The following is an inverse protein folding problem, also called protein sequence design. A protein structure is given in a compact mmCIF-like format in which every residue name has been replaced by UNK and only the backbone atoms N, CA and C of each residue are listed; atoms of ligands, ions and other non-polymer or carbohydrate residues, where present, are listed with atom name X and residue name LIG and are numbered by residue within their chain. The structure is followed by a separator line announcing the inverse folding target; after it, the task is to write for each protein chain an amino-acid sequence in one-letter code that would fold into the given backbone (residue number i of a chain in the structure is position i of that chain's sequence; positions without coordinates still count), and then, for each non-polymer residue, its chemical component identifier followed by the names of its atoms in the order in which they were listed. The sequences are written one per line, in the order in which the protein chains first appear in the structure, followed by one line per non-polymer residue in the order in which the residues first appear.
data_IF_506180396048
#
_entry.id   IF_506180396048
#
_cell.length_a   1.000
_cell.length_b   1.000
_cell.length_c   1.000
_cell.angle_alpha   90.00
_cell.angle_beta   90.00
_cell.angle_gamma   90.00
#
_symmetry.space_group_name_H-M   'P 1'
#
loop_
_entity.id
_entity.type
_entity.pdbx_description
1 polymer ?
#
# COMPACT_ATOMS: atom_id res chain seq x y z
N UNK A 1 53.97 32.85 -12.82
CA UNK A 1 52.68 33.04 -13.90
C UNK A 1 52.46 31.25 -13.06
N UNK A 2 50.96 31.29 -12.56
CA UNK A 2 50.63 30.34 -12.03
C UNK A 2 49.19 30.08 -13.13
N UNK A 3 49.83 29.01 -14.06
CA UNK A 3 48.85 28.29 -15.41
C UNK A 3 47.93 27.81 -14.44
N UNK A 4 46.48 28.70 -14.64
CA UNK A 4 45.23 28.24 -14.04
C UNK A 4 44.96 26.63 -15.26
N UNK A 5 45.19 25.70 -14.38
CA UNK A 5 44.86 24.37 -14.64
C UNK A 5 43.20 24.85 -14.92
N UNK A 6 42.71 24.63 -16.44
CA UNK A 6 41.22 24.75 -16.92
C UNK A 6 40.73 23.72 -16.21
N UNK A 7 39.51 23.80 -15.52
CA UNK A 7 38.22 22.87 -14.98
C UNK A 7 38.59 21.44 -16.31
N UNK A 8 38.54 20.38 -15.82
CA UNK A 8 37.97 19.36 -16.93
C UNK A 8 36.48 19.00 -17.45
N UNK A 9 36.23 19.63 -18.52
CA UNK A 9 35.05 19.68 -19.66
C UNK A 9 34.90 18.14 -20.10
N UNK A 10 33.84 17.80 -20.58
CA UNK A 10 33.26 16.72 -21.33
C UNK A 10 32.34 16.50 -22.17
N UNK A 11 31.96 15.74 -22.62
CA UNK A 11 30.54 15.29 -23.30
C UNK A 11 30.64 13.77 -23.71
N UNK A 12 29.91 13.51 -23.30
CA UNK A 12 28.93 11.82 -23.72
C UNK A 12 27.77 11.57 -23.84
N UNK A 13 27.61 10.96 -25.17
CA UNK A 13 26.19 10.68 -25.67
C UNK A 13 25.96 9.05 -25.20
N UNK A 14 24.76 9.07 -24.58
CA UNK A 14 24.40 7.78 -23.97
C UNK A 14 23.48 7.22 -25.11
N UNK A 15 23.31 5.92 -25.72
CA UNK A 15 22.76 5.22 -26.80
C UNK A 15 22.38 4.20 -26.23
N UNK A 16 21.29 3.27 -25.83
CA UNK A 16 21.49 1.97 -26.32
C UNK A 16 19.70 1.87 -26.84
N UNK A 17 20.20 0.39 -26.83
CA UNK A 17 18.44 -0.13 -27.23
C UNK A 17 17.83 -1.06 -26.83
N UNK A 18 17.06 -1.69 -26.22
CA UNK A 18 16.55 -2.91 -25.52
C UNK A 18 17.33 -3.38 -24.35
N UNK A 19 18.20 -2.64 -23.82
CA UNK A 19 19.12 -3.26 -22.95
C UNK A 19 18.22 -3.98 -21.52
N UNK A 20 18.44 -5.01 -20.70
CA UNK A 20 17.66 -5.40 -19.32
C UNK A 20 18.61 -4.47 -18.63
N UNK A 21 17.41 -3.90 -17.52
CA UNK A 21 18.05 -3.39 -15.98
C UNK A 21 18.32 -3.60 -15.05
N UNK A 22 16.99 -4.72 -15.07
CA UNK A 22 16.60 -5.36 -13.68
C UNK A 22 15.94 -6.43 -14.47
N UNK A 23 15.84 -7.85 -13.44
CA UNK A 23 15.68 -8.88 -13.48
C UNK A 23 15.38 -9.71 -12.41
N UNK A 24 14.31 -9.19 -11.81
CA UNK A 24 14.08 -10.21 -10.26
C UNK A 24 12.52 -10.48 -10.19
N UNK A 25 12.37 -11.28 -9.07
CA UNK A 25 10.80 -11.65 -9.04
C UNK A 25 9.67 -10.23 -8.55
N UNK A 26 9.90 -9.34 -8.66
CA UNK A 26 9.12 -8.02 -8.18
C UNK A 26 9.27 -6.78 -9.55
N UNK A 27 10.75 -6.92 -9.92
CA UNK A 27 10.79 -5.85 -11.19
C UNK A 27 11.70 -6.53 -11.91
N UNK A 28 11.34 -6.24 -13.69
CA UNK A 28 11.92 -6.25 -14.77
C UNK A 28 11.48 -5.07 -15.52
N UNK A 29 12.59 -4.71 -16.21
CA UNK A 29 12.75 -3.73 -17.12
C UNK A 29 13.68 -3.76 -17.32
N UNK A 30 13.44 -3.03 -19.35
CA UNK A 30 14.44 -3.03 -20.06
C UNK A 30 14.37 -1.33 -20.13
N UNK A 31 15.60 -0.70 -21.11
CA UNK A 31 15.92 0.49 -21.44
C UNK A 31 16.34 0.86 -22.65
N UNK A 32 15.76 1.64 -23.91
CA UNK A 32 16.54 2.54 -24.71
C UNK A 32 16.49 3.47 -24.87
N UNK A 33 18.03 4.09 -23.87
CA UNK A 33 18.12 5.28 -23.49
C UNK A 33 18.88 6.38 -24.93
N UNK A 34 18.48 7.21 -24.71
CA UNK A 34 19.10 8.55 -25.81
C UNK A 34 19.46 9.63 -24.78
N UNK A 35 20.54 9.98 -24.34
CA UNK A 35 20.88 11.29 -23.33
C UNK A 35 22.12 11.66 -23.66
N UNK A 36 22.31 12.82 -23.19
CA UNK A 36 23.73 13.27 -23.27
C UNK A 36 24.32 13.51 -21.45
N UNK A 37 25.50 13.00 -21.25
CA UNK A 37 25.78 13.69 -19.72
C UNK A 37 27.09 14.69 -20.76
N UNK A 38 26.83 15.68 -19.31
CA UNK A 38 27.92 17.03 -19.59
C UNK A 38 28.33 16.77 -18.25
N UNK A 39 30.36 16.55 -18.39
CA UNK A 39 30.98 17.24 -17.15
C UNK A 39 31.19 18.37 -17.21
N UNK A 40 31.73 19.20 -15.89
CA UNK A 40 31.85 20.47 -16.12
C UNK A 40 32.90 20.67 -14.54
N UNK A 41 34.19 20.37 -14.37
CA UNK A 41 34.75 20.71 -13.43
C UNK A 41 34.46 19.69 -12.19
N UNK A 42 33.85 18.83 -11.94
CA UNK A 42 33.50 17.77 -10.91
C UNK A 42 31.94 17.53 -10.94
N UNK A 43 31.03 18.43 -11.79
CA UNK A 43 29.64 17.85 -11.64
C UNK A 43 29.52 17.77 -13.23
N UNK A 44 28.29 16.60 -12.80
CA UNK A 44 27.42 15.83 -13.59
C UNK A 44 26.06 16.56 -14.54
N UNK A 45 25.49 16.97 -15.40
CA UNK A 45 24.40 16.95 -16.21
C UNK A 45 24.17 16.37 -16.87
N UNK A 46 22.76 15.23 -16.79
CA UNK A 46 22.41 14.90 -17.80
C UNK A 46 21.26 15.21 -18.23
N UNK A 47 20.51 15.34 -19.79
CA UNK A 47 19.78 15.62 -20.40
C UNK A 47 19.03 14.26 -21.83
N UNK A 48 17.32 13.94 -21.45
CA UNK A 48 17.38 13.54 -22.79
C UNK A 48 16.58 12.41 -22.33
N UNK A 49 16.27 11.39 -23.17
CA UNK A 49 15.25 10.32 -23.12
C UNK A 49 15.24 9.35 -22.84
N UNK A 50 14.67 8.38 -22.56
CA UNK A 50 14.57 6.79 -21.91
C UNK A 50 13.13 6.41 -22.30
N UNK A 51 13.06 5.22 -23.45
CA UNK A 51 12.01 4.44 -23.71
C UNK A 51 12.42 3.16 -22.43
N UNK A 52 10.93 2.77 -22.14
CA UNK A 52 11.10 1.62 -21.39
C UNK A 52 10.40 0.62 -21.99
N UNK A 53 11.02 -0.58 -23.09
CA UNK A 53 9.78 -1.30 -23.93
C UNK A 53 9.10 -2.35 -22.89
N UNK A 54 9.93 -3.03 -21.72
CA UNK A 54 9.48 -3.94 -21.14
C UNK A 54 9.37 -3.18 -19.80
N UNK A 55 8.62 -3.03 -19.13
CA UNK A 55 8.31 -2.67 -17.56
C UNK A 55 7.30 -3.84 -16.82
N UNK A 56 7.57 -4.65 -16.09
CA UNK A 56 7.01 -6.13 -15.49
C UNK A 56 7.28 -5.31 -13.75
N UNK A 57 6.09 -4.83 -12.81
CA UNK A 57 6.17 -4.70 -11.84
C UNK A 57 4.90 -5.89 -10.81
N UNK A 58 5.67 -6.35 -10.30
CA UNK A 58 5.14 -7.46 -9.14
C UNK A 58 5.24 -7.49 -7.40
N UNK A 59 4.31 -7.00 -7.20
CA UNK A 59 4.11 -6.78 -6.05
C UNK A 59 3.44 -8.32 -4.68
N UNK A 60 4.52 -8.47 -4.43
CA UNK A 60 4.03 -10.19 -3.60
C UNK A 60 3.98 -9.84 -1.86
N UNK A 61 4.35 -8.98 -1.54
CA UNK A 61 4.42 -8.62 -0.26
C UNK A 61 4.44 -7.03 0.09
N UNK A 62 3.57 -6.76 1.48
CA UNK A 62 3.72 -5.55 1.93
C UNK A 62 5.24 -5.68 2.82
N UNK A 63 6.09 -5.09 2.59
CA UNK A 63 6.94 -5.18 3.32
C UNK A 63 7.25 -5.28 4.31
N UNK A 64 7.72 -6.00 5.42
CA UNK A 64 7.29 -5.81 6.77
C UNK A 64 7.96 -5.23 7.28
N UNK A 65 7.46 -4.27 7.83
CA UNK A 65 7.99 -2.66 8.08
C UNK A 65 8.13 -1.97 6.84
N UNK A 66 7.80 -1.12 5.86
CA UNK A 66 8.60 -0.13 5.44
C UNK A 66 9.00 0.35 6.73
N UNK A 67 10.19 -0.22 6.99
CA UNK A 67 11.45 0.96 7.24
C UNK A 67 11.76 1.16 5.94
N UNK A 68 11.39 2.72 6.05
CA UNK A 68 11.37 3.80 5.55
C UNK A 68 12.92 3.79 5.65
N UNK A 69 13.48 3.13 4.09
CA UNK A 69 15.20 2.98 4.38
C UNK A 69 15.45 4.87 4.64
N UNK A 70 15.92 4.78 5.86
CA UNK A 70 16.30 6.33 6.23
C UNK A 70 16.85 6.71 5.64
N UNK A 71 16.81 8.00 5.55
CA UNK A 71 17.96 9.01 4.70
C UNK A 71 19.57 8.54 5.52
N UNK A 72 19.25 8.23 6.56
CA UNK A 72 20.12 7.64 7.60
C UNK A 72 20.69 6.23 7.09
N UNK A 73 20.83 5.79 6.06
CA UNK A 73 22.13 5.32 5.77
C UNK A 73 23.17 6.19 5.99
N UNK A 74 23.41 6.68 6.84
CA UNK A 74 25.10 6.60 7.33
C UNK A 74 25.83 5.78 7.02
N UNK A 75 26.42 6.26 5.66
CA UNK A 75 27.58 5.56 4.91
C UNK A 75 28.28 5.51 6.45
N UNK A 76 28.62 4.72 7.23
CA UNK A 76 29.56 4.19 7.77
C UNK A 76 30.98 4.68 7.10
N UNK A 77 31.57 5.68 7.10
CA UNK A 77 32.64 5.83 6.99
C UNK A 77 33.06 5.43 8.53
N UNK A 78 33.82 4.53 7.95
CA UNK A 78 34.45 3.76 8.39
C UNK A 78 35.32 5.47 8.07
N UNK A 79 36.06 5.98 8.79
CA UNK A 79 37.28 6.88 8.36
C UNK A 79 38.45 6.27 9.28
N UNK A 80 38.51 4.76 7.53
CA UNK A 80 40.06 4.89 7.15
C UNK A 80 40.75 5.55 6.90
N UNK A 81 41.25 6.25 7.98
CA UNK A 81 42.74 7.35 7.41
C UNK A 81 43.35 6.41 6.46
N UNK A 82 43.08 6.95 4.27
CA UNK A 82 43.50 6.81 3.57
C UNK A 82 44.23 7.79 2.61
N UNK A 83 45.11 8.39 2.71
CA UNK A 83 45.44 9.09 1.32
C UNK A 83 45.07 7.90 -0.22
N UNK A 84 43.89 7.39 -0.27
CA UNK A 84 43.14 6.81 -1.28
C UNK A 84 42.91 7.35 -2.58
N UNK A 85 43.09 7.67 -4.00
CA UNK A 85 43.57 8.17 -4.63
C UNK A 85 41.05 8.10 -5.19
N UNK A 86 40.73 9.13 -4.87
CA UNK A 86 39.53 9.42 -5.04
C UNK A 86 39.01 8.29 -6.52
N UNK A 87 38.30 7.65 -7.08
CA UNK A 87 37.95 6.51 -7.76
C UNK A 87 37.78 8.06 -9.41
N UNK A 88 37.33 7.90 -10.33
CA UNK A 88 37.37 8.48 -11.55
C UNK A 88 35.84 8.92 -11.40
N UNK A 89 34.86 8.04 -11.15
CA UNK A 89 33.83 8.33 -10.85
C UNK A 89 33.42 9.49 -9.71
N UNK A 90 34.04 9.09 -8.30
CA UNK A 90 33.92 10.17 -7.30
C UNK A 90 34.74 11.84 -7.17
N UNK A 91 35.99 11.45 -8.61
CA UNK A 91 35.90 13.16 -8.69
C UNK A 91 35.41 13.49 -9.72
N UNK A 92 34.63 12.57 -10.56
CA UNK A 92 33.38 13.46 -11.88
C UNK A 92 32.36 14.18 -11.27
N UNK A 93 31.76 13.37 -10.01
CA UNK A 93 30.86 13.93 -9.47
C UNK A 93 30.78 14.49 -7.94
N UNK A 94 31.93 15.06 -7.57
CA UNK A 94 32.21 15.54 -6.61
C UNK A 94 31.28 17.23 -5.95
N UNK A 95 31.00 17.72 -7.34
CA UNK A 95 29.85 19.07 -6.75
C UNK A 95 28.89 18.73 -7.27
N UNK A 96 28.48 17.30 -7.16
CA UNK A 96 26.89 16.57 -7.76
C UNK A 96 26.50 15.89 -9.02
N UNK A 97 25.41 15.10 -8.92
CA UNK A 97 24.42 14.97 -10.52
C UNK A 97 23.41 15.57 -10.35
N UNK A 98 23.01 16.55 -11.39
CA UNK A 98 21.91 17.30 -11.74
C UNK A 98 20.98 16.29 -13.43
N UNK A 99 20.01 16.86 -13.54
CA UNK A 99 19.64 16.81 -14.71
C UNK A 99 18.56 16.13 -14.79
N UNK A 100 17.88 16.03 -15.94
CA UNK A 100 16.36 15.86 -16.38
C UNK A 100 16.27 14.52 -17.63
N UNK A 101 15.34 13.70 -17.15
CA UNK A 101 14.89 12.29 -18.12
C UNK A 101 13.62 12.30 -18.45
N UNK A 102 13.22 11.88 -19.55
CA UNK A 102 11.86 11.95 -19.75
C UNK A 102 12.03 10.71 -20.07
N UNK A 103 11.22 9.57 -19.59
CA UNK A 103 10.68 8.52 -19.22
C UNK A 103 9.50 8.20 -20.17
N UNK A 104 9.85 7.31 -21.43
CA UNK A 104 8.13 6.93 -21.81
C UNK A 104 7.76 5.60 -22.03
N UNK A 105 6.95 5.36 -20.82
CA UNK A 105 6.87 3.61 -21.31
C UNK A 105 6.19 2.73 -22.49
N UNK A 106 6.79 1.53 -22.73
CA UNK A 106 6.23 1.08 -23.85
C UNK A 106 5.22 -0.20 -23.99
N UNK A 107 4.50 -0.45 -24.46
CA UNK A 107 3.48 -1.14 -24.72
C UNK A 107 3.56 -2.62 -23.19
N UNK A 108 4.83 -2.66 -23.15
CA UNK A 108 4.52 -4.09 -22.34
C UNK A 108 5.27 -3.50 -21.03
N UNK A 109 4.10 -2.44 -20.50
CA UNK A 109 4.18 -1.72 -19.20
C UNK A 109 3.09 -2.40 -18.06
N UNK A 110 3.04 -2.77 -17.07
CA UNK A 110 1.93 -3.77 -16.30
C UNK A 110 2.66 -3.55 -14.81
N UNK A 111 1.44 -3.38 -14.02
CA UNK A 111 1.75 -3.48 -12.82
C UNK A 111 0.81 -4.51 -12.18
N UNK A 112 1.11 -5.73 -11.64
CA UNK A 112 0.05 -6.75 -10.71
C UNK A 112 0.92 -6.64 -9.14
N UNK A 113 -0.54 -6.77 -8.43
CA UNK A 113 -0.15 -7.40 -6.84
C UNK A 113 -1.39 -6.37 -6.66
N UNK A 114 -1.21 -6.92 -5.05
CA UNK A 114 -2.07 -6.19 -3.53
C UNK A 114 -3.93 -5.70 -4.42
N UNK A 115 -3.51 -6.87 -5.21
CA UNK A 115 -5.43 -6.92 -5.98
C UNK A 115 -5.61 -5.88 -7.38
N UNK A 116 -4.77 -5.30 -7.54
CA UNK A 116 -4.64 -4.87 -8.72
C UNK A 116 -3.75 -5.60 -10.22
N UNK A 117 -4.20 -5.62 -10.93
CA UNK A 117 -3.80 -5.88 -12.45
C UNK A 117 -3.92 -4.99 -13.35
N UNK A 118 -2.84 -4.68 -14.25
CA UNK A 118 -3.36 -3.25 -15.13
C UNK A 118 -2.31 -3.30 -16.18
N UNK A 119 -2.28 -2.48 -17.10
CA UNK A 119 -1.00 -2.13 -18.23
C UNK A 119 -0.92 -1.10 -17.53
N UNK A 120 0.28 -0.06 -17.88
CA UNK A 120 0.87 1.22 -17.51
C UNK A 120 0.99 2.12 -18.85
N UNK A 121 0.59 3.14 -19.11
CA UNK A 121 0.70 4.00 -19.81
C UNK A 121 1.18 5.08 -19.93
N UNK A 122 2.12 5.78 -20.43
CA UNK A 122 2.17 7.72 -20.28
C UNK A 122 3.61 7.62 -19.97
N UNK A 123 4.17 8.84 -19.76
CA UNK A 123 5.33 9.85 -19.72
C UNK A 123 5.86 10.03 -17.99
N UNK A 124 6.74 10.40 -17.82
CA UNK A 124 7.39 10.69 -16.43
C UNK A 124 8.62 11.35 -16.81
N UNK A 125 8.70 12.81 -16.64
CA UNK A 125 10.09 13.30 -16.39
C UNK A 125 10.78 13.75 -15.19
N UNK A 126 11.67 12.88 -14.75
CA UNK A 126 12.51 13.00 -13.98
C UNK A 126 13.29 13.84 -13.93
N UNK A 127 13.79 14.61 -12.61
CA UNK A 127 14.85 15.80 -12.21
C UNK A 127 15.41 15.32 -11.27
N UNK A 128 16.94 15.72 -11.48
CA UNK A 128 17.35 15.69 -10.16
C UNK A 128 18.03 17.33 -9.81
N UNK A 129 17.38 17.96 -9.07
CA UNK A 129 17.48 19.02 -8.01
C UNK A 129 19.61 19.65 -7.80
N UNK A 130 19.48 20.51 -7.80
CA UNK A 130 21.09 20.90 -7.03
C UNK A 130 21.09 20.17 -5.26
N UNK A 131 19.80 20.40 -4.69
CA UNK A 131 19.75 19.29 -3.40
C UNK A 131 20.04 18.11 -3.37
N UNK A 132 20.33 17.34 -4.51
CA UNK A 132 20.02 15.65 -5.00
C UNK A 132 18.66 15.06 -4.89
N UNK A 133 17.60 15.88 -5.10
CA UNK A 133 16.27 15.35 -4.71
C UNK A 133 15.75 14.85 -5.51
N UNK A 134 15.24 13.56 -5.83
CA UNK A 134 14.75 13.31 -7.15
C UNK A 134 13.28 13.33 -7.10
N UNK A 135 12.99 14.60 -8.43
CA UNK A 135 11.53 14.61 -8.33
C UNK A 135 10.72 14.18 -9.84
N UNK A 136 9.63 13.56 -10.13
CA UNK A 136 8.68 13.37 -10.65
C UNK A 136 7.73 14.01 -11.14
N UNK A 137 7.33 14.40 -12.16
CA UNK A 137 6.21 15.30 -12.99
C UNK A 137 5.60 14.08 -14.05
N UNK A 138 4.63 14.39 -14.32
CA UNK A 138 3.83 13.82 -15.34
C UNK A 138 2.41 12.84 -14.89
N UNK A 139 1.97 11.81 -15.73
CA UNK A 139 0.57 10.99 -15.71
C UNK A 139 0.80 9.70 -16.16
N UNK A 140 0.60 8.56 -15.21
CA UNK A 140 0.60 7.39 -15.80
C UNK A 140 -0.61 6.46 -15.58
N UNK A 141 -1.65 6.55 -16.69
CA UNK A 141 -2.70 5.81 -17.12
C UNK A 141 -2.42 4.53 -16.21
N UNK A 142 -3.75 3.69 -16.27
CA UNK A 142 -3.92 2.37 -16.12
C UNK A 142 -5.26 2.04 -17.28
N UNK A 143 -4.71 1.43 -17.86
CA UNK A 143 -5.32 0.59 -19.01
C UNK A 143 -5.50 -0.98 -18.65
N UNK A 144 -6.70 -1.26 -19.41
CA UNK A 144 -7.35 -3.13 -19.33
C UNK A 144 -7.39 -3.45 -17.74
N UNK A 145 -7.55 -2.77 -17.14
CA UNK A 145 -6.68 -3.51 -16.08
C UNK A 145 -8.15 -3.89 -14.81
N UNK A 146 -7.80 -4.93 -13.94
CA UNK A 146 -8.79 -5.11 -12.54
C UNK A 146 -8.33 -5.08 -11.29
N UNK A 147 -8.82 -4.84 -10.77
CA UNK A 147 -8.92 -4.36 -9.38
C UNK A 147 -9.75 -5.88 -8.53
N UNK A 148 -8.92 -6.80 -7.49
CA UNK A 148 -9.95 -7.79 -6.74
C UNK A 148 -10.37 -7.31 -5.61
N UNK A 149 -11.57 -7.00 -5.34
CA UNK A 149 -11.82 -6.46 -3.71
C UNK A 149 -12.93 -7.77 -3.47
N UNK A 150 -12.93 -7.89 -2.17
CA UNK A 150 -13.85 -9.43 -1.40
C UNK A 150 -13.68 -10.57 -2.46
N UNK A 151 -12.48 -11.10 -2.74
CA UNK A 151 -12.48 -12.11 -3.83
C UNK A 151 -13.02 -11.95 -5.20
N UNK A 152 -13.49 -10.92 -5.62
CA UNK A 152 -14.20 -10.17 -6.69
C UNK A 152 -13.30 -9.44 -7.62
N UNK A 153 -13.27 -9.62 -9.02
CA UNK A 153 -13.24 -8.51 -10.03
C UNK A 153 -13.99 -7.49 -10.54
N UNK A 154 -13.15 -6.45 -10.03
CA UNK A 154 -14.05 -5.28 -10.51
C UNK A 154 -12.90 -4.75 -11.56
N UNK A 155 -13.75 -4.23 -12.64
CA UNK A 155 -12.80 -3.54 -14.07
C UNK A 155 -12.61 -2.27 -13.71
N UNK A 156 -11.21 -1.70 -13.77
CA UNK A 156 -10.95 -0.59 -13.71
C UNK A 156 -11.69 -0.06 -14.96
N UNK A 157 -12.40 0.97 -14.29
CA UNK A 157 -12.61 2.15 -16.12
C UNK A 157 -12.22 3.53 -16.10
N UNK A 158 -11.40 3.65 -14.79
CA UNK A 158 -10.64 4.90 -14.86
C UNK A 158 -9.52 4.93 -13.79
N UNK A 159 -8.26 5.03 -14.38
CA UNK A 159 -6.97 4.84 -13.42
C UNK A 159 -5.79 5.91 -13.74
N UNK A 160 -5.85 6.61 -12.85
CA UNK A 160 -4.45 7.53 -13.16
C UNK A 160 -3.23 7.78 -12.07
N UNK A 161 -2.27 7.58 -12.16
CA UNK A 161 -1.48 8.35 -11.36
C UNK A 161 -0.35 9.53 -11.50
N UNK A 162 -0.84 10.37 -10.84
CA UNK A 162 0.14 11.66 -11.52
C UNK A 162 1.05 12.15 -9.93
N UNK A 163 2.04 12.32 -11.12
CA UNK A 163 3.57 12.93 -9.85
C UNK A 163 3.23 14.45 -10.47
N UNK A 164 3.74 15.16 -8.89
CA UNK A 164 3.86 16.18 -8.86
C UNK A 164 4.83 17.04 -8.34
N UNK A 165 6.01 16.07 -8.08
CA UNK A 165 7.32 16.43 -7.00
C UNK A 165 8.06 14.64 -6.32
N UNK A 166 6.86 14.27 -5.75
CA UNK A 166 7.26 13.09 -5.05
C UNK A 166 7.47 12.01 -5.78
N UNK A 167 8.37 11.05 -6.22
CA UNK A 167 8.37 10.00 -6.87
C UNK A 167 7.69 8.80 -5.92
N UNK A 168 7.69 9.07 -5.43
CA UNK A 168 7.25 7.56 -4.17
C UNK A 168 5.94 7.80 -3.48
N UNK A 169 5.14 9.13 -3.51
CA UNK A 169 4.10 9.91 -3.45
C UNK A 169 3.12 10.32 -4.05
N UNK A 170 2.57 9.64 -5.45
CA UNK A 170 2.19 9.72 -6.73
C UNK A 170 0.60 10.36 -6.15
N UNK A 171 -0.20 11.15 -6.74
CA UNK A 171 -1.75 11.56 -6.79
C UNK A 171 -2.53 10.02 -7.32
N UNK A 172 -3.58 9.69 -6.60
CA UNK A 172 -4.23 8.60 -6.90
C UNK A 172 -5.73 8.93 -7.39
N UNK A 173 -6.01 8.74 -8.58
CA UNK A 173 -7.59 8.43 -8.69
C UNK A 173 -7.95 7.16 -9.58
N UNK A 174 -8.58 6.53 -8.84
CA UNK A 174 -9.02 5.10 -9.79
C UNK A 174 -10.46 4.89 -9.40
N UNK A 175 -10.96 4.34 -10.10
CA UNK A 175 -12.54 4.00 -10.55
C UNK A 175 -12.68 2.64 -10.89
N UNK A 176 -12.94 1.47 -9.97
CA UNK A 176 -13.06 0.11 -10.32
C UNK A 176 -14.49 -0.28 -10.01
N UNK A 177 -15.33 -0.89 -10.68
CA UNK A 177 -16.19 -1.46 -11.21
C UNK A 177 -17.05 -2.73 -11.39
N UNK A 178 -17.77 -2.88 -10.61
CA UNK A 178 -18.92 -4.48 -11.03
C UNK A 178 -20.12 -4.00 -11.53
N UNK A 179 -20.41 -4.81 -12.68
CA UNK A 179 -22.01 -4.49 -13.09
C UNK A 179 -22.33 -6.03 -12.82
N UNK A 180 -24.11 -5.65 -12.42
CA UNK A 180 -24.27 -6.88 -11.43
C UNK A 180 -25.88 -6.39 -11.74
N UNK A 181 -26.95 -7.24 -12.86
CA UNK A 181 -28.30 -7.15 -12.79
C UNK A 181 -28.64 -5.35 -13.52
N UNK A 182 -28.17 -4.72 -14.71
CA UNK A 182 -28.01 -3.23 -14.62
C UNK A 182 -27.49 -3.01 -13.21
N UNK A 183 -27.01 -2.62 -12.33
CA UNK A 183 -26.74 -1.83 -11.44
C UNK A 183 -24.83 -1.90 -11.33
N UNK A 184 -24.92 -1.20 -11.27
CA UNK A 184 -23.42 -0.92 -11.00
C UNK A 184 -22.78 -0.32 -9.63
N UNK A 185 -21.88 -1.39 -8.87
CA UNK A 185 -21.06 -1.03 -7.86
C UNK A 185 -19.68 -0.55 -7.56
N UNK A 186 -19.42 -0.56 -6.95
CA UNK A 186 -17.87 0.19 -6.97
C UNK A 186 -16.90 1.03 -5.84
N UNK A 187 -15.42 1.17 -5.77
CA UNK A 187 -14.84 1.78 -5.11
C UNK A 187 -13.94 2.88 -6.33
N UNK A 188 -14.06 3.95 -5.64
CA UNK A 188 -13.27 5.09 -5.99
C UNK A 188 -11.84 5.45 -4.40
N UNK A 189 -11.16 5.19 -5.14
CA UNK A 189 -9.73 5.60 -4.51
C UNK A 189 -9.10 6.71 -5.10
N UNK A 190 -9.14 7.72 -4.06
CA UNK A 190 -8.01 8.82 -4.31
C UNK A 190 -7.37 9.16 -3.51
N UNK A 191 -6.51 10.43 -3.48
CA UNK A 191 -5.94 10.91 -2.29
C UNK A 191 -4.06 10.39 -3.43
N UNK A 192 -3.29 10.73 -2.45
CA UNK A 192 -1.87 10.13 -2.24
C UNK A 192 -1.65 8.59 -2.39
N UNK A 193 -0.58 8.06 -2.61
CA UNK A 193 -0.10 6.71 -2.59
C UNK A 193 0.24 6.73 -0.54
N UNK A 194 0.59 7.53 -0.04
CA UNK A 194 1.11 7.22 1.70
C UNK A 194 -0.22 7.78 2.40
N UNK A 195 -1.37 8.59 1.43
CA UNK A 195 -2.28 8.69 2.27
C UNK A 195 -3.99 8.72 1.17
N UNK A 196 -3.98 7.20 1.12
CA UNK A 196 -4.99 7.17 0.20
C UNK A 196 -6.32 7.12 0.87
N UNK A 197 -7.55 7.34 0.28
CA UNK A 197 -9.20 7.02 0.62
C UNK A 197 -9.69 6.95 -0.64
N UNK A 198 -10.42 5.75 0.18
CA UNK A 198 -11.53 4.57 -0.70
C UNK A 198 -13.12 4.91 -0.66
N UNK A 199 -13.87 5.39 -1.22
CA UNK A 199 -15.32 5.52 -1.10
C UNK A 199 -15.85 4.25 -1.95
N UNK A 200 -17.29 4.17 -1.51
CA UNK A 200 -17.98 3.20 -2.27
C UNK A 200 -18.97 3.98 -2.96
N UNK A 201 -19.81 3.57 -4.44
CA UNK A 201 -20.30 4.18 -4.98
C UNK A 201 -21.24 3.10 -5.64
N UNK A 202 -22.70 3.33 -5.90
CA UNK A 202 -23.35 2.68 -6.61
C UNK A 202 -24.39 3.41 -7.53
N UNK A 203 -24.89 2.80 -8.97
CA UNK A 203 -25.68 3.75 -9.51
C UNK A 203 -26.87 2.38 -9.83
N UNK A 204 -28.24 2.38 -9.43
CA UNK A 204 -28.63 3.67 -8.55
C UNK A 204 -28.17 3.72 -7.02
N UNK A 205 -28.04 4.84 -6.48
CA UNK A 205 -28.07 4.75 -5.18
C UNK A 205 -28.22 3.82 -4.35
N UNK A 206 -27.59 3.04 -3.33
CA UNK A 206 -27.64 2.21 -2.77
C UNK A 206 -27.37 2.84 -0.94
N UNK A 207 -27.54 1.67 0.07
CA UNK A 207 -26.76 2.03 1.36
C UNK A 207 -24.85 1.28 0.85
N UNK A 208 -24.40 1.67 1.81
CA UNK A 208 -22.98 0.83 2.13
C UNK A 208 -22.73 -0.50 2.23
N UNK A 209 -24.08 -0.66 3.35
CA UNK A 209 -24.27 -2.14 3.40
C UNK A 209 -24.86 -3.29 2.12
N UNK A 210 -25.56 -2.69 1.34
CA UNK A 210 -26.27 -2.63 -0.18
C UNK A 210 -25.03 -3.34 -1.42
N UNK A 211 -24.37 -2.34 -1.01
CA UNK A 211 -22.97 -1.79 -2.10
C UNK A 211 -21.56 -2.98 -1.64
N UNK A 212 -21.69 -3.30 -0.43
CA UNK A 212 -20.86 -4.38 -0.08
C UNK A 212 -21.11 -5.96 -0.35
N UNK A 213 -22.59 -5.86 0.09
CA UNK A 213 -23.20 -7.03 -0.14
C UNK A 213 -23.60 -7.52 -1.35
N UNK A 214 -23.42 -6.19 -2.45
CA UNK A 214 -23.23 -6.31 -3.92
C UNK A 214 -21.83 -6.89 -4.23
N UNK A 215 -21.01 -6.02 -3.91
CA UNK A 215 -19.49 -6.31 -4.43
C UNK A 215 -19.14 -8.02 -4.23
N UNK A 216 -19.56 -8.23 -2.89
CA UNK A 216 -19.08 -9.66 -2.42
C UNK A 216 -19.94 -10.66 -2.74
N UNK A 217 -21.04 -10.64 -3.15
CA UNK A 217 -21.94 -11.88 -3.26
C UNK A 217 -22.84 -11.81 -4.71
N UNK A 218 -22.80 -10.43 -5.07
CA UNK A 218 -23.56 -9.82 -6.08
C UNK A 218 -25.14 -10.00 -6.07
N UNK A 219 -25.89 -9.30 -5.02
CA UNK A 219 -26.91 -9.73 -4.05
C UNK A 219 -27.15 -8.70 -3.45
N UNK A 220 -28.02 -8.20 -3.08
CA UNK A 220 -28.60 -6.80 -2.08
C UNK A 220 -28.43 -7.49 -0.79
N UNK A 221 -27.92 -6.86 0.56
CA UNK A 221 -28.08 -7.29 1.68
C UNK A 221 -29.44 -8.12 2.33
N UNK A 222 -30.50 -7.46 2.02
CA UNK A 222 -31.92 -8.27 2.31
C UNK A 222 -31.77 -9.39 2.09
N UNK A 223 -31.37 -9.79 0.61
CA UNK A 223 -31.65 -11.15 -0.11
C UNK A 223 -31.11 -12.37 0.30
N UNK A 224 -29.84 -11.92 0.94
CA UNK A 224 -29.38 -13.12 1.43
C UNK A 224 -29.44 -13.53 2.55
N UNK A 225 -29.18 -15.16 3.12
CA UNK A 225 -29.67 -15.78 3.84
C UNK A 225 -29.42 -15.57 5.35
N UNK A 226 -30.19 -15.78 6.58
CA UNK A 226 -29.68 -15.24 7.59
C UNK A 226 -28.14 -16.16 8.19
N UNK A 227 -27.81 -17.06 7.33
CA UNK A 227 -26.99 -17.74 8.06
C UNK A 227 -25.44 -17.20 7.29
N UNK A 228 -25.68 -16.30 5.99
CA UNK A 228 -24.67 -16.33 5.19
C UNK A 228 -24.71 -14.21 5.46
N UNK A 229 -25.66 -13.76 5.79
CA UNK A 229 -25.26 -12.78 6.40
C UNK A 229 -24.13 -12.52 7.55
N UNK A 230 -24.38 -13.60 8.28
CA UNK A 230 -23.12 -13.38 9.24
C UNK A 230 -21.84 -13.39 8.53
N UNK A 231 -21.00 -14.79 7.71
CA UNK A 231 -20.26 -14.34 7.26
C UNK A 231 -19.75 -13.42 6.33
N UNK A 232 -20.67 -12.89 5.71
CA UNK A 232 -20.78 -11.66 4.88
C UNK A 232 -19.83 -10.44 5.62
N UNK A 233 -20.68 -10.53 7.03
CA UNK A 233 -19.98 -8.98 7.97
C UNK A 233 -18.93 -10.14 8.42
N UNK A 234 -18.41 -10.78 8.89
CA UNK A 234 -17.54 -11.19 9.39
C UNK A 234 -16.27 -11.01 8.26
N UNK A 235 -16.42 -10.94 7.14
CA UNK A 235 -15.57 -10.68 5.69
C UNK A 235 -15.38 -8.91 5.91
N UNK A 236 -16.17 -8.65 5.64
CA UNK A 236 -16.54 -6.90 5.84
C UNK A 236 -15.49 -6.67 6.85
N UNK A 237 -15.62 -6.89 8.36
CA UNK A 237 -14.95 -6.65 9.39
C UNK A 237 -13.17 -7.00 9.09
N UNK A 238 -13.02 -8.37 8.18
CA UNK A 238 -11.72 -8.22 8.36
C UNK A 238 -10.77 -7.35 7.26
N UNK A 239 -11.97 -6.99 6.61
CA UNK A 239 -11.25 -6.32 5.24
C UNK A 239 -10.27 -4.57 6.04
N UNK A 240 -10.79 -4.32 7.42
CA UNK A 240 -10.21 -3.16 8.30
C UNK A 240 -10.67 -2.01 7.80
N UNK A 241 -11.86 -1.76 7.10
CA UNK A 241 -12.40 -0.41 7.50
C UNK A 241 -12.55 0.24 8.33
N UNK A 242 -11.64 0.34 9.43
CA UNK A 242 -11.68 0.56 10.50
C UNK A 242 -11.72 2.66 10.68
N UNK A 243 -11.48 3.06 9.59
CA UNK A 243 -11.31 4.60 9.37
C UNK A 243 -12.95 5.35 9.59
N UNK A 244 -13.95 4.72 9.92
CA UNK A 244 -15.26 4.92 9.93
C UNK A 244 -15.98 4.37 11.38
N UNK A 245 -16.07 4.97 12.53
CA UNK A 245 -16.62 4.54 13.83
C UNK A 245 -18.10 5.02 13.37
N UNK A 246 -18.75 5.00 12.47
CA UNK A 246 -20.44 4.91 12.12
C UNK A 246 -20.40 3.85 11.89
N UNK A 247 -19.83 3.01 11.08
CA UNK A 247 -20.12 1.10 10.32
C UNK A 247 -20.21 -0.02 11.84
N UNK A 248 -19.15 0.20 12.56
CA UNK A 248 -18.97 -0.65 13.60
C UNK A 248 -19.85 -0.12 14.41
N UNK A 249 -20.61 0.88 15.02
CA UNK A 249 -21.32 1.74 15.93
C UNK A 249 -23.18 0.87 15.51
N UNK A 250 -23.14 0.64 13.88
CA UNK A 250 -24.35 0.41 13.37
C UNK A 250 -24.73 -0.92 13.93
N UNK A 251 -23.42 -1.62 13.05
CA UNK A 251 -23.61 -3.37 13.31
C UNK A 251 -23.73 -3.70 14.81
N UNK A 252 -23.26 -3.25 15.89
CA UNK A 252 -23.14 -2.85 17.43
C UNK A 252 -24.80 -3.52 17.64
N UNK A 253 -25.23 -1.98 17.17
CA UNK A 253 -26.47 -1.74 17.53
C UNK A 253 -27.63 -2.78 17.24
N UNK A 254 -27.27 -3.54 15.67
CA UNK A 254 -28.10 -4.36 15.19
C UNK A 254 -28.60 -6.04 15.50
N UNK A 255 -27.32 -5.97 16.14
CA UNK A 255 -26.81 -7.16 16.30
C UNK A 255 -27.29 -7.05 17.91
N UNK A 256 -27.11 -6.20 18.35
CA UNK A 256 -27.24 -5.61 20.07
C UNK A 256 -26.06 -6.62 20.95
N UNK A 257 -24.65 -6.04 20.27
CA UNK A 257 -23.20 -6.39 20.88
C UNK A 257 -22.86 -5.24 21.51
N UNK A 258 -22.24 -5.46 22.56
CA UNK A 258 -21.44 -4.27 23.58
C UNK A 258 -19.94 -3.83 22.88
N UNK A 259 -19.48 -5.43 22.18
CA UNK A 259 -18.43 -4.78 21.39
C UNK A 259 -17.81 -5.29 20.33
N UNK A 260 -17.11 -4.53 19.55
CA UNK A 260 -16.82 -4.86 17.90
C UNK A 260 -15.36 -4.31 17.69
N UNK A 261 -14.54 -4.77 17.76
CA UNK A 261 -13.19 -4.58 17.62
C UNK A 261 -12.30 -5.56 16.75
N UNK A 262 -11.25 -4.86 16.33
CA UNK A 262 -10.31 -5.22 15.41
C UNK A 262 -9.14 -5.28 16.03
N UNK A 263 -8.56 -6.39 16.57
CA UNK A 263 -6.82 -5.71 17.23
C UNK A 263 -6.08 -6.35 16.40
N UNK A 264 -5.27 -5.42 15.98
CA UNK A 264 -4.26 -5.42 14.93
C UNK A 264 -2.62 -5.43 15.47
N UNK A 265 -1.96 -6.82 16.46
CA UNK A 265 -1.07 -6.92 17.22
C UNK A 265 0.41 -7.21 16.12
N UNK A 266 1.10 -6.04 15.89
CA UNK A 266 2.53 -5.74 15.07
C UNK A 266 2.44 -5.72 14.26
N UNK A 267 1.66 -6.82 13.49
CA UNK A 267 1.30 -7.41 12.17
C UNK A 267 0.49 -7.51 11.64
N UNK A 268 0.17 -7.42 9.97
CA UNK A 268 -1.55 -7.49 10.03
C UNK A 268 -1.61 -9.35 9.88
N UNK A 269 -0.67 -10.37 9.39
CA UNK A 269 -1.22 -11.64 9.98
C UNK A 269 -1.65 -11.92 11.25
N UNK A 270 -1.68 -11.08 12.42
CA UNK A 270 -2.18 -11.23 13.24
C UNK A 270 -3.33 -10.36 13.98
N UNK A 271 -4.13 -10.12 13.03
CA UNK A 271 -5.36 -9.48 12.86
C UNK A 271 -6.47 -10.33 13.77
N UNK A 272 -7.16 -10.13 14.49
CA UNK A 272 -8.45 -10.48 15.39
C UNK A 272 -9.61 -9.75 15.65
N UNK A 273 -10.72 -10.63 14.92
CA UNK A 273 -11.88 -9.72 14.81
C UNK A 273 -12.70 -9.98 15.99
N UNK A 274 -12.39 -9.14 17.04
CA UNK A 274 -13.46 -9.51 18.33
C UNK A 274 -14.99 -8.76 18.56
N UNK A 275 -15.52 -9.94 18.98
CA UNK A 275 -17.17 -9.65 19.10
C UNK A 275 -17.19 -9.93 20.88
N UNK A 276 -18.17 -8.54 21.33
CA UNK A 276 -18.29 -9.20 22.43
C UNK A 276 -19.72 -8.51 23.13
N UNK A 277 -20.30 -9.64 24.21
CA UNK A 277 -22.00 -9.19 24.51
C UNK A 277 -21.78 -9.63 26.27
N UNK A 278 -22.60 -8.40 27.08
CA UNK A 278 -23.47 -8.46 28.54
C UNK A 278 -24.13 -10.13 28.39
N UNK A 279 -23.96 -10.93 28.70
CA UNK A 279 -25.24 -11.71 28.84
C UNK A 279 -26.33 -11.77 30.41
N UNK A 280 -25.36 -11.17 30.94
CA UNK A 280 -26.13 -10.69 32.18
C UNK A 280 -25.38 -9.28 32.40
N UNK A 281 -25.71 -8.33 33.37
CA UNK A 281 -24.69 -7.66 33.90
C UNK A 281 -23.24 -7.87 34.79
N UNK A 282 -23.38 -9.02 35.09
CA UNK A 282 -22.16 -9.47 35.58
C UNK A 282 -21.45 -10.75 35.00
N UNK A 283 -22.03 -10.87 33.70
CA UNK A 283 -21.45 -12.15 32.65
C UNK A 283 -21.23 -11.54 31.06
N UNK A 284 -19.92 -11.31 30.91
CA UNK A 284 -19.53 -10.86 29.82
C UNK A 284 -18.73 -12.00 29.00
N UNK A 285 -19.57 -12.28 27.84
CA UNK A 285 -19.02 -12.87 26.70
C UNK A 285 -18.19 -12.40 25.46
N UNK A 286 -16.62 -12.91 25.59
CA UNK A 286 -16.28 -12.18 24.02
C UNK A 286 -15.50 -13.67 23.45
N UNK A 287 -15.87 -13.05 21.93
CA UNK A 287 -15.08 -14.50 20.56
C UNK A 287 -14.65 -13.51 19.65
N UNK A 288 -13.03 -14.16 19.70
CA UNK A 288 -12.05 -13.64 18.96
C UNK A 288 -11.71 -14.21 18.17
N UNK A 289 -11.91 -13.88 16.44
CA UNK A 289 -11.00 -15.02 15.45
C UNK A 289 -9.87 -14.49 14.70
N UNK A 290 -9.19 -14.88 15.13
CA UNK A 290 -8.50 -14.88 14.18
C UNK A 290 -8.43 -14.60 12.56
N UNK A 291 -8.23 -13.25 11.53
CA UNK A 291 -8.95 -13.12 10.68
C UNK A 291 -7.40 -13.87 9.52
N UNK A 292 -6.33 -14.29 9.55
CA UNK A 292 -5.61 -14.89 8.91
C UNK A 292 -5.12 -16.63 9.06
N UNK A 293 -5.28 -16.36 10.37
CA UNK A 293 -4.19 -17.90 10.98
C UNK A 293 -5.46 -18.70 11.56
N UNK A 294 -6.83 -18.73 10.74
CA UNK A 294 -8.21 -19.51 11.28
C UNK A 294 -8.30 -19.74 13.22
N UNK A 295 -7.35 -19.27 13.84
CA UNK A 295 -7.37 -19.17 15.07
C UNK A 295 -8.80 -18.70 15.43
N UNK A 296 -9.33 -19.54 17.31
CA UNK A 296 -10.44 -18.82 17.30
C UNK A 296 -10.79 -18.97 19.06
N UNK A 297 -10.71 -17.75 19.24
CA UNK A 297 -10.74 -17.69 21.29
C UNK A 297 -12.05 -17.08 21.84
N UNK A 298 -12.59 -17.74 22.57
CA UNK A 298 -13.52 -17.85 23.53
C UNK A 298 -12.83 -17.45 24.94
N UNK A 299 -13.62 -15.77 25.37
CA UNK A 299 -13.48 -15.65 26.52
C UNK A 299 -14.48 -15.18 27.53
N UNK A 300 -14.61 -15.53 29.00
CA UNK A 300 -15.96 -15.16 29.53
C UNK A 300 -15.52 -15.16 31.14
N UNK A 301 -15.61 -13.81 30.89
CA UNK A 301 -15.46 -12.76 32.65
C UNK A 301 -16.70 -12.87 33.45
N UNK A 302 -16.61 -12.93 34.16
CA UNK A 302 -17.61 -12.80 35.62
C UNK A 302 -17.31 -13.16 36.37
N UNK A 303 -18.34 -11.56 36.88
CA UNK A 303 -17.40 -10.50 37.84
C UNK A 303 -18.58 -11.05 39.22
N UNK A 304 -18.19 -11.87 40.24
CA UNK A 304 -18.46 -12.29 41.43
C UNK A 304 -19.00 -11.09 42.41
N UNK A 305 -17.97 -10.23 42.71
CA UNK A 305 -18.20 -8.90 43.72
C UNK A 305 -17.11 -8.08 42.92
N UNK A 306 -17.20 -6.60 43.48
CA UNK A 306 -16.53 -5.17 43.24
C UNK A 306 -14.83 -5.97 43.22
N UNK A 307 -14.47 -7.03 43.83
CA UNK A 307 -13.22 -7.58 44.10
C UNK A 307 -12.47 -8.63 43.13
N UNK A 308 -14.06 -9.60 43.10
CA UNK A 308 -13.31 -11.18 42.59
C UNK A 308 -13.78 -11.03 40.85
N UNK A 309 -12.96 -11.28 39.98
CA UNK A 309 -13.43 -11.87 38.93
C UNK A 309 -13.02 -13.06 38.05
N UNK A 310 -13.94 -13.94 37.57
CA UNK A 310 -13.56 -15.56 37.31
C UNK A 310 -13.29 -15.05 36.05
N UNK A 311 -12.41 -15.56 34.97
CA UNK A 311 -12.05 -15.61 33.60
C UNK A 311 -12.40 -16.79 33.27
N UNK A 312 -12.83 -17.60 32.18
CA UNK A 312 -12.71 -18.25 31.31
C UNK A 312 -12.32 -18.10 30.32
N UNK A 313 -10.97 -18.72 29.53
CA UNK A 313 -10.39 -18.30 28.71
C UNK A 313 -10.53 -20.48 27.41
N UNK A 314 -10.75 -20.23 26.12
CA UNK A 314 -10.91 -21.46 25.61
C UNK A 314 -10.55 -21.34 24.09
N UNK A 315 -9.41 -21.72 23.77
CA UNK A 315 -8.87 -21.82 22.16
C UNK A 315 -7.73 -22.35 22.23
N UNK A 316 -6.84 -22.35 21.71
CA UNK A 316 -5.54 -22.91 21.82
C UNK A 316 -5.10 -23.54 23.12
N UNK A 317 -5.31 -22.43 23.51
CA UNK A 317 -5.29 -23.07 25.53
C UNK A 317 -6.13 -22.79 25.74
N UNK A 318 -6.90 -23.40 26.89
CA UNK A 318 -7.60 -23.39 28.35
C UNK A 318 -7.42 -23.31 29.31
N UNK A 319 -7.96 -22.14 29.83
CA UNK A 319 -7.18 -21.20 31.47
C UNK A 319 -8.86 -20.94 31.92
N UNK A 320 -8.79 -21.02 33.11
CA UNK A 320 -9.96 -20.40 34.09
C UNK A 320 -8.80 -19.90 35.55
N UNK A 321 -8.88 -18.43 35.23
CA UNK A 321 -7.70 -17.62 36.42
C UNK A 321 -9.33 -16.79 37.42
N UNK A 322 -8.55 -16.75 38.65
CA UNK A 322 -9.80 -16.25 39.70
C UNK A 322 -8.33 -14.54 39.74
N UNK A 323 -9.18 -13.66 39.56
CA UNK A 323 -8.77 -12.43 39.24
C UNK A 323 -9.16 -11.15 41.03
N UNK A 324 -8.47 -11.03 41.58
CA UNK A 324 -8.71 -10.35 43.35
C UNK A 324 -8.14 -8.80 43.07
N UNK A 325 -9.20 -7.95 43.02
CA UNK A 325 -8.70 -7.21 42.75
C UNK A 325 -8.58 -5.84 44.58
N UNK A 326 -7.43 -5.04 44.28
CA UNK A 326 -7.29 -4.51 45.87
C UNK A 326 -7.08 -3.01 45.12
N UNK A 327 -8.25 -2.25 45.72
CA UNK A 327 -7.93 -0.71 45.56
C UNK A 327 -6.99 -0.63 47.12
N UNK A 328 -5.69 0.45 46.87
CA UNK A 328 -4.82 1.25 47.48
C UNK A 328 -5.46 2.25 47.98
#
# INVERSE_FOLDING_TARGET
MSARAGTPRGEATVRGNDFLIVDNDTLRATASPSFTVLADGGALHYSGDVTIPELKITLSELPPNAIDISSDTVLVEVREESDKPLSLLERATQKGITGELVLALGDEASIEGFGIDTRLDGRLRLERGQNQSNLAYGELSLSEGTYTLCGQSLAIRQGRFVFLGALDNPGIDVRAVREINEQTVGVQMGGTLKNMNSTLFSSPNLSETDILAMLATGRPFASIGQRDQGALLGTLASLGLERNSGLTNQIRSSLGLDELAIDTKDTLNNSVLTVGKYLTPNLFARYGVGIFDNSSKVNLDYTLNDRLKLKAESGTQQSVDLVYSVEK
#
